data_IF_976843371944
#
_entry.id   IF_976843371944
#
_cell.length_a   1.000
_cell.length_b   1.000
_cell.length_c   1.000
_cell.angle_alpha   90.00
_cell.angle_beta   90.00
_cell.angle_gamma   90.00
#
_symmetry.space_group_name_H-M   'P 1'
#
loop_
_entity.id
_entity.type
_entity.pdbx_description
1 polymer ?
#
# COMPACT_ATOMS: atom_id res chain seq x y z
N UNK A 1 1.36 0.87 -10.52
CA UNK A 1 0.26 0.96 -10.18
C UNK A 1 -0.04 2.07 -10.36
N UNK A 2 -1.37 2.11 -10.67
CA UNK A 2 -2.43 3.58 -10.58
C UNK A 2 -3.50 3.14 -9.60
N UNK A 3 -3.65 4.40 -8.64
CA UNK A 3 -4.75 3.74 -7.76
C UNK A 3 -5.87 5.68 -8.10
N UNK A 4 -7.08 4.73 -8.24
CA UNK A 4 -8.24 5.72 -8.39
C UNK A 4 -8.78 6.50 -7.41
N UNK A 5 -8.84 7.84 -7.12
CA UNK A 5 -9.17 8.38 -5.66
C UNK A 5 -10.59 7.43 -5.06
N UNK A 6 -11.17 6.98 -5.66
CA UNK A 6 -12.67 5.85 -5.02
C UNK A 6 -12.03 4.74 -4.54
N UNK A 7 -11.27 4.45 -4.12
CA UNK A 7 -10.86 3.00 -2.75
C UNK A 7 -10.98 3.95 -1.64
N UNK A 8 -11.87 3.58 -0.90
CA UNK A 8 -12.22 3.97 0.67
C UNK A 8 -12.05 3.33 1.61
N UNK A 9 -11.82 1.82 1.30
CA UNK A 9 -11.60 0.76 2.20
C UNK A 9 -10.25 0.26 2.11
N UNK A 10 -10.14 -0.54 3.22
CA UNK A 10 -8.82 -1.20 3.17
C UNK A 10 -8.95 -2.76 2.34
N UNK A 11 -9.78 -2.90 2.55
CA UNK A 11 -10.24 -3.87 1.50
C UNK A 11 -10.33 -3.70 -0.17
N UNK A 12 -11.25 -2.71 -0.50
CA UNK A 12 -10.49 -2.21 -1.98
C UNK A 12 -9.14 -2.54 -2.11
N UNK A 13 -8.54 -1.63 -1.66
CA UNK A 13 -7.30 -1.18 -1.79
C UNK A 13 -6.15 -2.72 -1.16
N UNK A 14 -6.72 -3.62 -0.79
CA UNK A 14 -5.91 -4.88 -0.92
C UNK A 14 -6.05 -5.58 -1.75
N UNK A 15 -7.35 -5.63 -2.27
CA UNK A 15 -7.85 -6.61 -3.57
C UNK A 15 -6.98 -5.86 -4.70
N UNK A 16 -6.92 -4.53 -4.82
CA UNK A 16 -5.90 -3.98 -6.06
C UNK A 16 -4.46 -4.32 -5.90
N UNK A 17 -4.12 -4.02 -4.76
CA UNK A 17 -2.62 -4.46 -4.55
C UNK A 17 -2.57 -6.52 -5.15
N UNK A 18 -3.45 -7.21 -4.43
CA UNK A 18 -3.40 -8.50 -4.76
C UNK A 18 -3.12 -8.55 -6.29
N UNK A 19 -4.50 -8.28 -6.98
CA UNK A 19 -4.93 -8.16 -8.25
C UNK A 19 -3.30 -7.75 -9.25
N UNK A 20 -2.62 -6.08 -8.57
CA UNK A 20 -1.35 -5.92 -9.43
C UNK A 20 -0.01 -7.14 -9.33
N UNK A 21 0.19 -7.35 -8.42
CA UNK A 21 1.02 -8.54 -7.43
C UNK A 21 0.66 -10.11 -8.50
N UNK A 22 -0.60 -10.36 -8.96
CA UNK A 22 -1.00 -11.54 -9.52
C UNK A 22 -0.81 -12.64 -8.08
N UNK A 23 -1.25 -12.44 -7.01
CA UNK A 23 -1.69 -13.01 -5.67
C UNK A 23 -2.94 -13.93 -5.44
N UNK A 24 -2.92 -15.18 -5.53
CA UNK A 24 -3.88 -15.88 -5.18
C UNK A 24 -4.61 -14.91 -3.87
N UNK A 25 -6.02 -14.20 -3.93
CA UNK A 25 -6.56 -13.67 -2.99
C UNK A 25 -7.04 -14.71 -1.83
N UNK A 26 -7.31 -15.89 -2.30
CA UNK A 26 -8.06 -17.13 -1.89
C UNK A 26 -7.05 -18.09 -0.71
N UNK A 27 -5.58 -17.79 -1.42
CA UNK A 27 -4.49 -18.18 -0.31
C UNK A 27 -3.63 -17.29 0.69
N UNK A 28 -3.57 -16.18 0.09
CA UNK A 28 -2.63 -14.99 0.28
C UNK A 28 -3.50 -13.93 0.92
N UNK A 29 -3.48 -13.54 2.35
CA UNK A 29 -3.96 -12.09 2.29
C UNK A 29 -2.29 -11.12 2.77
N UNK A 30 -2.18 -9.70 2.79
CA UNK A 30 -1.28 -9.09 2.84
C UNK A 30 -1.20 -7.89 3.59
N UNK A 31 0.10 -7.90 3.94
CA UNK A 31 0.31 -6.59 4.91
C UNK A 31 0.58 -5.45 4.23
N UNK A 32 0.42 -4.40 4.91
CA UNK A 32 0.80 -3.13 4.29
C UNK A 32 1.57 -2.07 4.99
N UNK A 33 2.65 -1.38 4.08
CA UNK A 33 3.09 -0.28 5.30
C UNK A 33 3.61 0.83 4.06
N UNK A 34 2.89 2.26 4.70
CA UNK A 34 2.77 3.16 4.00
C UNK A 34 4.00 4.05 4.30
N UNK A 35 4.45 4.60 3.48
CA UNK A 35 5.99 5.47 3.82
C UNK A 35 5.49 6.87 3.18
N UNK A 36 5.24 7.32 4.49
CA UNK A 36 4.62 8.97 4.56
C UNK A 36 5.80 9.62 4.25
N UNK A 37 5.38 11.09 3.53
CA UNK A 37 6.13 12.07 3.94
C UNK A 37 5.69 12.69 5.43
N UNK A 38 6.63 13.11 6.04
CA UNK A 38 6.46 13.64 7.35
C UNK A 38 7.06 15.07 7.36
N UNK A 39 8.13 15.15 6.22
CA UNK A 39 8.48 16.55 6.58
C UNK A 39 9.01 16.81 5.12
N UNK A 40 9.06 17.71 4.93
CA UNK A 40 9.58 18.51 3.33
C UNK A 40 10.97 19.16 3.79
N UNK A 41 11.86 18.57 3.69
CA UNK A 41 13.15 20.08 3.68
C UNK A 41 13.40 20.12 2.41
N UNK A 42 14.21 21.47 2.01
CA UNK A 42 14.62 21.90 0.81
C UNK A 42 14.79 20.73 -0.25
N UNK A 43 16.12 20.36 -0.14
CA UNK A 43 16.52 19.21 -0.95
C UNK A 43 16.07 17.50 -0.31
N UNK A 44 15.45 17.27 0.61
CA UNK A 44 15.48 15.99 1.49
C UNK A 44 13.63 16.23 1.83
N UNK A 45 13.16 14.83 1.68
CA UNK A 45 12.03 14.17 2.19
C UNK A 45 12.01 13.19 3.55
N UNK A 46 11.85 13.93 4.85
CA UNK A 46 12.43 13.15 5.78
C UNK A 46 10.59 11.72 5.91
N UNK A 47 10.88 10.92 5.47
CA UNK A 47 9.66 9.96 5.46
C UNK A 47 9.46 8.90 7.08
N UNK A 48 8.43 9.26 7.46
CA UNK A 48 7.38 7.82 8.26
C UNK A 48 7.00 6.87 7.93
N UNK A 49 6.79 6.06 8.80
CA UNK A 49 6.14 4.18 7.88
C UNK A 49 4.46 4.19 8.96
N UNK A 50 3.69 3.99 8.62
CA UNK A 50 2.50 3.54 9.25
C UNK A 50 1.99 2.21 8.61
N UNK A 51 1.40 1.41 8.93
CA UNK A 51 0.67 0.23 8.72
C UNK A 51 -0.51 0.67 8.59
N UNK A 52 -0.78 0.29 7.34
CA UNK A 52 -2.30 -0.05 7.16
C UNK A 52 -3.14 -0.83 7.49
N UNK A 53 -3.88 -1.03 8.93
CA UNK A 53 -4.80 -1.80 8.81
C UNK A 53 -5.82 -1.81 9.43
N UNK A 54 -6.59 -0.54 9.35
CA UNK A 54 -8.17 -0.08 8.91
C UNK A 54 -8.59 0.85 7.60
N UNK A 55 -9.60 1.01 7.46
CA UNK A 55 -10.17 2.11 7.23
C UNK A 55 -9.61 3.30 6.97
N UNK A 56 -9.27 4.27 8.12
CA UNK A 56 -9.15 5.27 8.22
C UNK A 56 -7.76 5.20 8.45
N UNK A 57 -6.66 4.65 7.80
CA UNK A 57 -5.70 4.76 7.77
C UNK A 57 -5.43 4.76 6.46
N UNK A 58 -6.65 4.53 5.20
CA UNK A 58 -6.32 4.40 3.67
C UNK A 58 -6.62 5.67 3.63
N UNK A 59 -7.80 6.69 4.08
CA UNK A 59 -7.94 7.47 4.36
C UNK A 59 -6.93 8.77 5.10
N UNK A 60 -6.24 8.35 5.78
CA UNK A 60 -4.99 9.34 5.88
C UNK A 60 -4.07 9.25 4.71
N UNK A 61 -3.62 7.74 4.15
CA UNK A 61 -2.80 7.65 3.30
C UNK A 61 -3.03 8.64 1.46
N UNK A 62 -4.75 8.98 1.66
CA UNK A 62 -4.86 9.60 0.55
C UNK A 62 -5.16 11.04 0.53
N UNK A 63 -5.84 11.33 1.63
CA UNK A 63 -5.01 12.80 2.11
C UNK A 63 -4.24 13.44 2.21
N UNK A 64 -3.04 12.68 2.29
CA UNK A 64 -1.93 13.09 2.98
C UNK A 64 -0.99 13.36 1.26
N UNK A 65 -1.23 12.56 0.32
CA UNK A 65 -1.33 12.24 -0.99
C UNK A 65 -1.23 13.93 -1.57
N UNK A 66 -3.07 14.27 -1.20
CA UNK A 66 -3.69 15.79 -1.87
C UNK A 66 -2.72 16.65 -1.49
N UNK A 67 -2.41 16.44 0.29
CA UNK A 67 -1.87 17.69 0.67
C UNK A 67 -0.69 18.12 0.44
N UNK A 68 -0.35 17.55 -0.20
CA UNK A 68 1.61 17.03 -0.43
C UNK A 68 1.71 16.61 -2.50
N UNK A 69 1.70 18.25 -2.85
CA UNK A 69 1.52 17.51 -4.92
C UNK A 69 2.89 17.45 -4.67
N UNK A 70 3.68 18.06 -4.16
CA UNK A 70 5.33 17.64 -4.10
C UNK A 70 5.82 16.30 -4.14
N UNK A 71 4.98 15.52 -3.64
CA UNK A 71 4.65 13.88 -3.27
C UNK A 71 4.02 13.23 -4.03
N UNK A 72 3.90 13.18 -5.61
CA UNK A 72 3.03 12.60 -6.16
C UNK A 72 2.93 11.08 -6.60
N UNK A 73 3.85 10.60 -5.79
CA UNK A 73 3.82 9.01 -5.74
C UNK A 73 3.68 8.65 -4.32
N UNK A 74 2.48 8.06 -3.72
CA UNK A 74 2.84 6.97 -2.71
C UNK A 74 3.90 5.73 -2.81
N UNK A 75 4.28 5.12 -2.10
CA UNK A 75 5.29 4.25 -1.76
C UNK A 75 4.66 3.42 -0.40
N UNK A 76 4.35 1.89 -1.22
CA UNK A 76 3.89 0.94 0.03
C UNK A 76 4.66 -0.36 -0.32
N UNK A 77 5.27 -0.86 1.11
CA UNK A 77 5.96 -2.07 1.31
C UNK A 77 5.04 -2.76 1.82
N UNK A 78 4.59 -4.00 0.97
CA UNK A 78 3.91 -5.05 0.80
C UNK A 78 4.66 -6.37 0.79
N UNK A 79 3.95 -6.76 1.91
CA UNK A 79 4.20 -8.36 2.60
C UNK A 79 2.92 -9.11 2.20
N UNK A 80 3.21 -10.23 1.37
CA UNK A 80 2.25 -11.40 1.28
C UNK A 80 2.23 -12.37 2.77
N UNK A 81 0.97 -12.94 3.45
CA UNK A 81 0.82 -14.04 4.37
C UNK A 81 -0.01 -15.17 3.74
N UNK A 82 -0.23 -16.08 4.01
CA UNK A 82 -0.82 -17.42 3.83
C UNK A 82 -2.08 -17.18 4.60
N UNK A 83 -3.29 -17.16 4.04
CA UNK A 83 -4.25 -17.35 4.97
C UNK A 83 -4.38 -19.02 5.82
N UNK A 84 -4.03 -19.96 5.05
CA UNK A 84 -3.72 -21.41 5.97
C UNK A 84 -2.46 -21.54 6.03
N UNK A 85 -1.87 -22.73 6.85
CA UNK A 85 -1.11 -23.63 6.31
C UNK A 85 -1.43 -23.95 5.11
N UNK A 86 -1.10 -23.76 3.96
CA UNK A 86 -0.89 -24.24 3.03
C UNK A 86 -0.09 -25.57 3.14
N UNK A 87 -0.59 -26.93 2.70
CA UNK A 87 0.23 -27.92 2.94
C UNK A 87 1.64 -28.11 2.13
N UNK A 88 2.58 -27.03 1.53
CA UNK A 88 3.33 -26.66 0.69
C UNK A 88 4.63 -26.03 1.67
N UNK A 89 5.35 -27.15 1.41
CA UNK A 89 6.82 -26.25 2.11
C UNK A 89 7.29 -25.17 1.38
N UNK A 90 7.85 -23.71 1.64
CA UNK A 90 8.17 -22.87 1.53
C UNK A 90 7.40 -21.75 1.97
N UNK A 91 7.44 -21.13 3.08
CA UNK A 91 6.47 -19.68 3.60
C UNK A 91 7.95 -18.78 2.71
N UNK A 92 7.69 -18.58 1.75
CA UNK A 92 8.37 -16.93 0.77
C UNK A 92 8.08 -16.08 1.08
N UNK A 93 8.35 -15.39 2.54
CA UNK A 93 7.77 -13.56 2.63
C UNK A 93 8.38 -13.16 1.62
N UNK A 94 7.79 -12.56 0.51
CA UNK A 94 8.13 -11.80 -0.44
C UNK A 94 7.99 -10.61 -0.38
N UNK A 95 8.88 -9.58 -0.23
CA UNK A 95 8.55 -8.36 0.00
C UNK A 95 8.82 -7.13 -1.29
N UNK A 96 7.71 -6.83 -1.54
CA UNK A 96 7.98 -5.98 -2.90
C UNK A 96 7.49 -4.25 -2.89
N UNK A 97 7.91 -3.19 -3.37
CA UNK A 97 7.54 -2.17 -3.53
C UNK A 97 6.78 -1.84 -4.54
N UNK A 98 5.53 -1.02 -4.10
CA UNK A 98 4.62 -0.45 -4.92
C UNK A 98 5.14 0.83 -4.83
N UNK A 99 5.12 1.87 -5.89
CA UNK A 99 4.74 2.87 -6.23
C UNK A 99 3.69 3.02 -7.45
N UNK A 100 2.66 3.81 -6.44
CA UNK A 100 1.68 4.57 -7.55
C UNK A 100 1.21 6.27 -7.52
N UNK A 101 1.08 6.59 -8.60
CA UNK A 101 0.43 7.81 -8.82
C UNK A 101 -1.22 7.72 -8.54
N UNK A 102 -2.01 9.06 -8.03
CA UNK A 102 -2.80 9.15 -7.76
C UNK A 102 -3.68 10.04 -9.49
N UNK A 103 -5.33 8.95 -10.17
CA UNK A 103 -5.29 9.51 -11.10
C UNK A 103 -6.62 10.56 -10.24
N UNK A 104 -6.84 11.74 -10.62
CA UNK A 104 -8.09 12.69 -10.87
C UNK A 104 -8.97 11.58 -11.91
N UNK A 105 -9.98 11.43 -11.31
CA UNK A 105 -11.27 10.81 -12.55
C UNK A 105 -12.06 12.01 -13.07
#
# INVERSE_FOLDING_TARGET
MMIRRKLKTLNDLKRKIIEELNLNPVCYDIKIIYRYPQEVLHERINYGYMAIKEDKHVKIMFNRIHKMPQVNVAELYVSSEPLAEVDTEEVQQTTTFLQFTVLED
#
